data_IF_670599299467
#
_entry.id   IF_670599299467
#
_cell.length_a   1.000
_cell.length_b   1.000
_cell.length_c   1.000
_cell.angle_alpha   90.00
_cell.angle_beta   90.00
_cell.angle_gamma   90.00
#
_symmetry.space_group_name_H-M   'P 1'
#
loop_
_entity.id
_entity.type
_entity.pdbx_description
1 polymer ?
#
# COMPACT_ATOMS: atom_id res chain seq x y z
N UNK A 1 78.80 12.09 16.93
CA UNK A 1 78.51 12.76 15.47
C UNK A 1 77.41 11.95 14.74
N UNK A 2 77.59 10.88 14.25
CA UNK A 2 76.83 10.31 13.59
C UNK A 2 75.06 9.72 14.23
N UNK A 3 75.04 9.73 15.93
CA UNK A 3 73.71 9.68 16.29
C UNK A 3 72.63 10.99 16.39
N UNK A 4 73.55 11.97 16.27
CA UNK A 4 72.34 13.01 16.83
C UNK A 4 72.31 13.45 14.88
N UNK A 5 72.52 13.05 13.96
CA UNK A 5 72.05 13.39 12.44
C UNK A 5 70.91 12.66 12.58
N UNK A 6 70.99 11.14 12.55
CA UNK A 6 70.07 10.28 12.61
C UNK A 6 69.15 10.46 13.65
N UNK A 7 68.90 10.92 14.62
CA UNK A 7 67.89 11.76 15.33
C UNK A 7 66.77 12.69 14.76
N UNK A 8 67.66 13.84 13.99
CA UNK A 8 67.71 15.19 13.28
C UNK A 8 66.76 14.22 12.50
N UNK A 9 67.03 13.21 11.67
CA UNK A 9 66.91 12.68 10.43
C UNK A 9 65.30 12.44 10.68
N UNK A 10 65.18 11.18 11.50
CA UNK A 10 64.04 10.67 12.30
C UNK A 10 63.07 11.57 12.66
N UNK A 11 63.30 12.79 13.46
CA UNK A 11 62.38 13.79 13.48
C UNK A 11 61.89 14.44 12.30
N UNK A 12 62.65 14.96 10.99
CA UNK A 12 61.95 15.27 9.82
C UNK A 12 61.50 14.63 9.31
N UNK A 13 61.70 13.27 9.35
CA UNK A 13 60.74 12.10 8.76
C UNK A 13 59.14 12.06 9.15
N UNK A 14 59.34 11.79 10.83
CA UNK A 14 58.00 12.00 11.40
C UNK A 14 57.20 13.17 11.31
N UNK A 15 57.76 14.36 11.04
CA UNK A 15 56.98 15.35 10.73
C UNK A 15 56.33 15.81 9.52
N UNK A 16 57.20 15.01 8.11
CA UNK A 16 56.69 14.58 6.95
C UNK A 16 55.68 13.61 7.03
N UNK A 17 55.38 12.86 7.74
CA UNK A 17 54.30 11.99 7.79
C UNK A 17 52.89 12.37 8.34
N UNK A 18 52.80 13.63 9.49
CA UNK A 18 51.79 14.42 10.20
C UNK A 18 51.36 15.44 9.00
N UNK A 19 52.37 15.86 8.69
CA UNK A 19 52.43 17.17 8.21
C UNK A 19 50.90 17.79 7.30
N UNK A 20 50.79 16.85 6.62
CA UNK A 20 49.39 16.81 5.04
C UNK A 20 48.21 17.50 6.35
N UNK A 21 47.45 16.60 7.40
CA UNK A 21 46.32 17.22 7.84
C UNK A 21 46.59 18.25 8.95
N UNK A 22 47.66 18.21 9.23
CA UNK A 22 47.90 19.76 9.85
C UNK A 22 47.66 20.83 9.35
N UNK A 23 48.53 20.73 8.51
CA UNK A 23 48.21 22.30 7.08
C UNK A 23 47.08 22.63 6.78
N UNK A 24 46.26 20.99 6.32
CA UNK A 24 44.70 21.26 5.94
C UNK A 24 43.84 21.99 6.81
N UNK A 25 43.99 21.13 8.41
CA UNK A 25 43.63 21.94 9.46
C UNK A 25 43.43 23.64 9.88
N UNK A 26 44.96 23.80 9.71
CA UNK A 26 45.25 25.69 9.85
C UNK A 26 45.53 26.16 8.33
N UNK A 27 44.72 25.39 7.30
CA UNK A 27 44.10 26.40 6.07
C UNK A 27 42.51 26.35 5.82
N UNK A 28 42.24 26.09 7.00
CA UNK A 28 40.37 25.79 6.98
C UNK A 28 40.17 24.28 6.38
N UNK A 29 40.55 23.72 5.93
CA UNK A 29 40.13 22.45 4.92
C UNK A 29 39.97 21.53 5.63
N UNK A 30 38.81 20.66 4.91
CA UNK A 30 38.87 19.17 5.89
C UNK A 30 39.95 18.39 6.09
N UNK A 31 39.84 17.61 7.10
CA UNK A 31 41.06 16.64 7.26
C UNK A 31 40.60 15.26 6.58
N UNK A 32 41.57 14.43 6.44
CA UNK A 32 41.25 12.98 5.27
C UNK A 32 40.48 12.22 6.84
N UNK A 33 40.47 12.57 7.83
CA UNK A 33 39.31 11.91 8.68
C UNK A 33 37.70 12.60 8.16
N UNK A 34 37.43 13.65 8.23
CA UNK A 34 36.78 14.44 7.86
C UNK A 34 35.98 13.71 6.45
N UNK A 35 37.08 13.89 5.47
CA UNK A 35 36.60 13.21 4.16
C UNK A 35 36.15 12.02 3.89
N UNK A 36 36.25 11.06 4.64
CA UNK A 36 36.45 9.60 5.25
C UNK A 36 35.13 9.74 5.55
N UNK A 37 34.26 10.73 7.14
CA UNK A 37 33.18 10.52 7.65
C UNK A 37 32.25 10.91 6.43
N UNK A 38 32.64 11.93 5.72
CA UNK A 38 31.26 12.43 4.74
C UNK A 38 31.00 10.79 3.83
N UNK A 39 32.61 11.13 3.40
CA UNK A 39 32.10 9.64 2.21
C UNK A 39 31.20 8.57 3.06
N UNK A 40 31.19 7.77 4.26
CA UNK A 40 30.96 7.08 4.69
C UNK A 40 29.61 7.20 5.26
N UNK A 41 29.35 8.57 5.18
CA UNK A 41 27.69 8.98 5.11
C UNK A 41 26.92 9.32 4.32
N UNK A 42 27.72 9.15 3.59
CA UNK A 42 26.85 9.61 1.42
C UNK A 42 26.74 7.82 1.53
N UNK A 43 27.62 6.89 1.43
CA UNK A 43 27.13 5.81 0.95
C UNK A 43 26.18 5.21 1.99
N UNK A 44 26.00 5.27 3.49
CA UNK A 44 24.87 4.99 4.35
C UNK A 44 23.82 5.68 3.75
N UNK A 45 23.58 6.73 3.40
CA UNK A 45 22.45 7.66 2.84
C UNK A 45 21.95 6.93 1.45
N UNK A 46 22.81 6.55 0.37
CA UNK A 46 22.83 6.14 -0.76
C UNK A 46 21.97 4.48 -0.53
N UNK A 47 23.11 4.20 0.21
CA UNK A 47 22.23 2.59 0.60
C UNK A 47 20.97 2.46 1.01
N UNK A 48 20.68 3.48 1.83
CA UNK A 48 19.15 3.72 3.00
C UNK A 48 18.45 3.88 1.60
N UNK A 49 18.42 4.78 0.79
CA UNK A 49 17.69 5.28 -0.59
C UNK A 49 17.72 4.43 -1.82
N UNK A 50 18.64 3.24 -1.78
CA UNK A 50 18.51 2.25 -2.78
C UNK A 50 17.42 1.16 -2.12
N UNK A 51 17.48 0.94 -0.69
CA UNK A 51 16.74 -0.30 -0.34
C UNK A 51 15.51 0.56 -0.11
N UNK A 52 14.99 2.00 0.31
CA UNK A 52 13.80 2.53 0.28
C UNK A 52 12.76 2.08 -0.89
N UNK A 53 13.59 2.49 -1.97
CA UNK A 53 13.59 2.28 -3.73
C UNK A 53 13.05 0.79 -3.92
N UNK A 54 14.26 -0.31 -3.62
CA UNK A 54 13.62 -1.52 -3.71
C UNK A 54 12.48 -1.83 -2.84
N UNK A 55 12.42 -1.70 -1.46
CA UNK A 55 10.79 -2.05 -0.76
C UNK A 55 9.80 -1.49 -1.28
N UNK A 56 9.76 0.30 -1.94
CA UNK A 56 8.52 0.36 -2.39
C UNK A 56 8.53 0.00 -4.27
N UNK A 57 9.57 -0.77 -5.03
CA UNK A 57 9.09 -1.93 -6.07
C UNK A 57 8.62 -3.21 -5.71
N UNK A 58 9.26 -3.78 -4.57
CA UNK A 58 8.53 -5.07 -3.94
C UNK A 58 7.19 -4.89 -3.37
N UNK A 59 6.71 -3.44 -2.71
CA UNK A 59 4.99 -3.01 -2.52
C UNK A 59 4.41 -3.19 -3.70
N UNK A 60 4.96 -2.29 -4.90
CA UNK A 60 3.91 -2.38 -6.06
C UNK A 60 3.93 -3.30 -6.48
N UNK A 61 4.51 -4.26 -6.36
CA UNK A 61 4.60 -5.67 -6.96
C UNK A 61 3.48 -6.93 -6.68
N UNK A 62 3.99 -6.88 -5.07
CA UNK A 62 2.79 -7.47 -4.43
C UNK A 62 1.67 -7.12 -4.35
N UNK A 63 1.18 -5.57 -4.42
CA UNK A 63 -0.01 -5.30 -4.60
C UNK A 63 -0.43 -5.63 -5.86
N UNK A 64 0.28 -5.68 -7.26
CA UNK A 64 -0.10 -5.71 -8.62
C UNK A 64 -0.79 -7.46 -8.38
N UNK A 65 0.39 -8.34 -7.75
CA UNK A 65 -0.39 -9.82 -7.67
C UNK A 65 -1.33 -10.18 -7.01
N UNK A 66 -1.60 -9.31 -5.62
CA UNK A 66 -2.81 -9.37 -5.03
C UNK A 66 -3.72 -8.90 -5.79
N UNK A 67 -3.79 -7.95 -6.38
CA UNK A 67 -5.30 -7.66 -7.42
C UNK A 67 -4.95 -8.72 -8.71
N UNK A 68 -4.34 -9.20 -9.22
CA UNK A 68 -4.36 -10.05 -9.93
C UNK A 68 -5.20 -11.51 -9.49
N UNK A 69 -4.86 -12.21 -8.35
CA UNK A 69 -5.07 -12.94 -7.65
C UNK A 69 -6.42 -12.64 -7.12
N UNK A 70 -7.21 -11.50 -6.84
CA UNK A 70 -8.15 -11.01 -6.35
C UNK A 70 -9.60 -10.63 -7.51
N UNK A 71 -9.10 -10.41 -8.94
CA UNK A 71 -9.47 -10.51 -9.91
C UNK A 71 -9.97 -12.12 -10.14
N UNK A 72 -9.17 -13.30 -10.46
CA UNK A 72 -9.25 -14.38 -11.02
C UNK A 72 -10.24 -15.41 -9.50
N UNK A 73 -10.05 -14.85 -8.38
CA UNK A 73 -10.89 -15.43 -7.21
C UNK A 73 -12.19 -14.88 -7.59
N UNK A 74 -12.39 -13.41 -7.90
CA UNK A 74 -13.63 -12.82 -8.40
C UNK A 74 -14.41 -13.43 -9.76
N UNK A 75 -13.78 -14.11 -10.28
CA UNK A 75 -14.16 -14.87 -11.53
C UNK A 75 -14.79 -16.18 -11.49
N UNK A 76 -13.71 -17.30 -10.45
CA UNK A 76 -13.51 -18.68 -10.40
C UNK A 76 -14.24 -18.85 -9.36
N UNK A 77 -14.51 -18.65 -8.37
CA UNK A 77 -15.18 -18.71 -6.82
C UNK A 77 -16.33 -18.86 -7.01
N UNK A 78 -17.51 -19.54 -6.78
CA UNK A 78 -18.80 -19.77 -6.84
C UNK A 78 -19.19 -19.08 -5.90
N UNK A 79 -20.02 -18.44 -6.20
CA UNK A 79 -21.06 -17.53 -5.30
C UNK A 79 -20.48 -16.35 -4.13
N UNK A 80 -18.95 -16.05 -4.87
CA UNK A 80 -18.29 -14.89 -4.66
C UNK A 80 -18.71 -13.23 -4.94
N UNK A 81 -18.86 -13.62 -6.02
CA UNK A 81 -19.88 -12.85 -7.62
C UNK A 81 -20.27 -12.85 -8.14
N UNK A 82 -21.65 -11.82 -8.71
CA UNK A 82 -22.32 -11.62 -9.44
C UNK A 82 -22.51 -10.62 -10.15
N UNK A 83 -22.31 -10.55 -11.78
CA UNK A 83 -22.62 -10.04 -12.55
C UNK A 83 -24.36 -9.42 -12.35
N UNK A 84 -24.51 -7.78 -12.59
CA UNK A 84 -25.77 -7.02 -12.91
C UNK A 84 -26.49 -7.74 -14.16
N UNK A 85 -25.70 -8.10 -15.04
CA UNK A 85 -26.08 -8.99 -16.33
C UNK A 85 -26.46 -10.28 -15.62
N UNK A 86 -25.87 -11.09 -15.04
CA UNK A 86 -25.93 -12.43 -14.24
C UNK A 86 -27.68 -12.38 -13.78
N UNK A 87 -27.80 -11.39 -12.84
CA UNK A 87 -29.11 -10.96 -12.65
C UNK A 87 -30.41 -10.68 -12.73
N UNK A 88 -30.44 -10.35 -14.28
CA UNK A 88 -31.22 -9.77 -15.15
C UNK A 88 -31.21 -8.18 -15.50
N UNK A 89 -30.13 -7.74 -15.05
CA UNK A 89 -29.97 -6.60 -15.28
C UNK A 89 -30.82 -5.61 -14.20
N UNK A 90 -30.34 -4.16 -13.67
CA UNK A 90 -30.90 -3.57 -13.18
C UNK A 90 -32.73 -2.27 -13.90
N UNK A 91 -32.75 -1.51 -12.87
CA UNK A 91 -33.66 -0.66 -12.91
C UNK A 91 -32.94 0.65 -12.73
N UNK A 92 -32.83 2.12 -13.27
CA UNK A 92 -32.35 3.02 -12.89
C UNK A 92 -30.79 3.50 -12.81
N UNK A 93 -30.43 3.95 -11.51
CA UNK A 93 -28.97 3.91 -11.59
C UNK A 93 -28.70 2.74 -11.26
N UNK A 94 -27.25 3.18 -12.01
CA UNK A 94 -26.30 1.98 -11.92
C UNK A 94 -25.31 1.98 -11.03
N UNK A 95 -24.54 0.84 -10.29
CA UNK A 95 -23.52 1.35 -8.80
C UNK A 95 -22.46 2.60 -9.78
N UNK A 96 -22.42 3.43 -8.23
CA UNK A 96 -20.70 4.36 -8.66
C UNK A 96 -19.69 3.85 -8.78
N UNK A 97 -19.51 2.49 -8.52
CA UNK A 97 -18.17 2.20 -9.25
C UNK A 97 -18.21 0.75 -9.57
N UNK A 98 -16.79 -0.36 -10.23
CA UNK A 98 -17.01 -1.02 -10.76
C UNK A 98 -17.63 -2.33 -9.67
N UNK A 99 -17.30 -2.42 -8.17
CA UNK A 99 -17.54 -3.47 -7.57
C UNK A 99 -18.32 -2.90 -6.57
N UNK A 100 -19.24 -3.35 -5.82
CA UNK A 100 -20.18 -3.46 -4.49
C UNK A 100 -20.49 -4.36 -3.85
N UNK A 101 -19.73 -4.29 -2.10
CA UNK A 101 -20.22 -5.55 -1.59
C UNK A 101 -21.67 -5.45 -1.21
N UNK A 102 -22.27 -6.51 -1.36
CA UNK A 102 -24.24 -6.49 -0.80
C UNK A 102 -24.19 -7.36 0.42
N UNK A 103 -25.17 -7.02 1.25
CA UNK A 103 -24.54 -6.88 2.48
C UNK A 103 -26.23 -7.53 2.77
N UNK A 104 -27.08 -7.30 1.78
CA UNK A 104 -28.35 -7.64 1.48
C UNK A 104 -29.27 -7.70 0.49
N UNK A 105 -30.17 -8.75 0.02
CA UNK A 105 -30.92 -8.84 -0.74
C UNK A 105 -32.30 -9.07 -0.40
N UNK A 106 -33.03 -7.81 -0.69
CA UNK A 106 -34.63 -8.09 -0.32
C UNK A 106 -35.39 -7.47 -1.53
N UNK A 107 -36.85 -8.32 -1.55
CA UNK A 107 -37.63 -8.14 -2.15
C UNK A 107 -39.24 -6.81 -1.75
N UNK A 108 -38.86 -6.29 -0.43
CA UNK A 108 -39.51 -5.50 0.41
C UNK A 108 -38.87 -4.32 0.12
N UNK A 109 -39.10 -3.26 -0.40
CA UNK A 109 -37.97 -1.73 -0.53
C UNK A 109 -38.07 -1.07 1.63
N UNK A 110 -38.95 -1.71 2.48
CA UNK A 110 -38.73 -1.07 3.12
C UNK A 110 -37.70 -1.59 4.29
N UNK A 111 -37.36 -3.23 3.82
CA UNK A 111 -35.93 -4.01 4.67
C UNK A 111 -34.94 -3.25 4.30
N UNK A 112 -35.05 -3.31 2.45
CA UNK A 112 -33.22 -2.39 1.85
C UNK A 112 -33.39 -1.05 2.75
N UNK A 113 -34.11 -0.62 2.83
CA UNK A 113 -33.98 1.03 3.05
C UNK A 113 -33.78 1.07 4.68
N UNK A 114 -34.20 0.12 5.50
CA UNK A 114 -33.82 -0.24 6.41
C UNK A 114 -32.23 -0.84 6.94
N UNK A 115 -32.22 -1.88 5.96
CA UNK A 115 -30.67 -2.01 6.27
C UNK A 115 -29.56 -1.29 5.74
N UNK A 116 -30.02 -0.27 4.67
CA UNK A 116 -29.00 1.16 4.12
C UNK A 116 -29.04 2.15 5.20
N UNK A 117 -29.77 2.05 6.07
CA UNK A 117 -29.49 3.26 6.87
C UNK A 117 -29.06 2.71 8.16
N UNK A 118 -29.05 1.64 8.68
CA UNK A 118 -28.07 0.65 9.68
C UNK A 118 -26.56 0.29 9.02
N UNK A 119 -26.37 0.17 7.82
CA UNK A 119 -24.92 0.34 7.39
C UNK A 119 -24.64 2.15 7.52
N UNK A 120 -25.32 3.00 6.92
CA UNK A 120 -24.41 4.46 7.08
C UNK A 120 -24.61 4.65 8.47
N UNK A 121 -25.36 4.11 9.68
CA UNK A 121 -25.09 5.02 10.91
C UNK A 121 -24.23 3.64 11.54
N UNK A 122 -23.60 2.87 10.99
CA UNK A 122 -22.18 1.84 11.07
C UNK A 122 -20.94 2.91 10.36
N UNK A 123 -21.48 3.57 9.78
CA UNK A 123 -20.13 4.06 9.44
C UNK A 123 -20.09 3.86 7.78
N UNK A 124 -20.60 2.74 7.32
CA UNK A 124 -20.40 2.36 5.94
C UNK A 124 -21.72 3.06 5.14
N UNK A 125 -21.59 4.46 4.38
CA UNK A 125 -22.09 4.38 3.10
C UNK A 125 -22.81 3.66 2.20
N UNK A 126 -24.45 3.46 2.19
CA UNK A 126 -24.96 2.40 1.46
C UNK A 126 -25.39 2.59 -0.21
N UNK A 127 -25.17 1.82 -0.93
CA UNK A 127 -26.09 2.63 -2.28
C UNK A 127 -27.14 1.19 -2.50
N UNK A 128 -28.50 1.32 -2.85
CA UNK A 128 -29.42 0.55 -2.91
C UNK A 128 -29.54 0.58 -4.56
N UNK A 129 -29.12 -1.15 -5.10
CA UNK A 129 -29.11 -0.91 -6.30
C UNK A 129 -30.65 -2.00 -6.80
N UNK A 130 -31.31 -1.79 -7.40
CA UNK A 130 -32.59 -1.81 -7.95
C UNK A 130 -32.45 -3.12 -9.56
N UNK A 131 -32.86 -4.18 -9.05
CA UNK A 131 -33.04 -5.25 -10.02
C UNK A 131 -34.51 -5.28 -10.88
N UNK A 132 -34.12 -5.45 -12.23
CA UNK A 132 -35.34 -6.15 -12.93
C UNK A 132 -36.47 -7.26 -12.48
N UNK A 133 -35.98 -7.79 -12.04
CA UNK A 133 -36.51 -9.12 -10.99
C UNK A 133 -37.34 -8.54 -9.85
N UNK A 134 -37.32 -7.47 -9.29
CA UNK A 134 -37.62 -6.60 -8.38
C UNK A 134 -37.25 -6.65 -7.21
N UNK A 135 -35.90 -7.52 -7.05
CA UNK A 135 -35.06 -7.58 -6.10
C UNK A 135 -34.27 -6.25 -5.56
N UNK A 136 -34.22 -5.64 -4.74
CA UNK A 136 -33.33 -4.81 -4.23
C UNK A 136 -32.15 -5.01 -3.30
N UNK A 137 -30.94 -4.76 -3.41
CA UNK A 137 -29.78 -5.43 -2.46
C UNK A 137 -28.92 -3.67 -2.20
N UNK A 138 -28.68 -4.82 -0.88
CA UNK A 138 -28.05 -3.22 -0.76
C UNK A 138 -26.59 -3.33 -0.31
N UNK A 139 -26.07 -2.41 -0.75
CA UNK A 139 -24.10 -2.84 -1.17
C UNK A 139 -23.50 -1.19 -0.80
N UNK A 140 -22.30 -1.39 -0.02
CA UNK A 140 -21.65 -1.08 0.69
C UNK A 140 -20.21 -0.79 -0.20
N UNK A 141 -19.61 0.06 0.68
CA UNK A 141 -17.99 0.36 0.21
C UNK A 141 -17.83 0.20 -1.56
N UNK A 142 -18.19 0.87 -2.34
CA UNK A 142 -17.92 1.03 -3.79
C UNK A 142 -16.20 1.10 -4.37
N UNK A 143 -16.19 0.15 -5.25
CA UNK A 143 -14.54 0.42 -5.67
C UNK A 143 -14.51 -0.40 -6.96
N UNK A 144 -13.17 0.35 -7.16
CA UNK A 144 -12.77 -0.01 -8.86
C UNK A 144 -11.82 -1.24 -9.06
N UNK A 145 -11.39 -1.48 -7.28
CA UNK A 145 -10.45 -2.37 -6.78
C UNK A 145 -10.63 -3.89 -6.82
N UNK A 146 -10.50 -4.71 -7.35
CA UNK A 146 -10.76 -6.04 -7.34
C UNK A 146 -9.82 -6.47 -5.77
N UNK A 147 -9.37 -6.20 -5.27
CA UNK A 147 -8.46 -6.04 -3.84
C UNK A 147 -8.97 -5.80 -3.49
N UNK A 148 -8.83 -4.61 -3.13
CA UNK A 148 -9.75 -3.97 -1.93
C UNK A 148 -11.02 -4.50 -1.47
N UNK A 149 -12.02 -4.72 -2.20
CA UNK A 149 -12.97 -5.37 -2.29
C UNK A 149 -13.61 -6.89 -1.69
N UNK A 150 -12.53 -7.81 -2.43
CA UNK A 150 -11.85 -8.92 -1.63
C UNK A 150 -11.53 -9.11 -0.57
N UNK A 151 -10.67 -8.27 -0.05
CA UNK A 151 -10.10 -8.18 1.26
C UNK A 151 -11.02 -7.85 2.20
N UNK A 152 -11.67 -6.82 2.36
CA UNK A 152 -12.40 -6.03 3.16
C UNK A 152 -13.75 -6.96 3.18
N UNK A 153 -14.44 -7.85 2.25
CA UNK A 153 -15.30 -8.55 2.47
C UNK A 153 -14.25 -9.60 3.35
N UNK A 154 -13.88 -9.94 2.76
CA UNK A 154 -13.15 -11.04 3.79
C UNK A 154 -12.91 -11.05 5.17
N UNK A 155 -12.65 -9.72 5.45
CA UNK A 155 -12.42 -8.75 7.12
C UNK A 155 -13.72 -8.96 7.83
N UNK A 156 -14.81 -8.40 6.58
CA UNK A 156 -16.44 -8.03 7.27
C UNK A 156 -17.68 -9.09 7.74
N UNK A 157 -16.82 -10.22 6.98
CA UNK A 157 -17.73 -11.12 6.63
C UNK A 157 -18.07 -12.27 7.59
N UNK A 158 -19.20 -12.34 8.45
CA UNK A 158 -19.96 -12.68 9.62
C UNK A 158 -20.19 -11.83 10.50
N UNK A 159 -19.76 -10.51 10.05
CA UNK A 159 -20.11 -9.23 11.20
C UNK A 159 -21.22 -9.03 11.22
N UNK A 160 -22.05 -7.56 12.12
CA UNK A 160 -23.24 -7.27 12.08
C UNK A 160 -23.80 -6.76 11.00
N UNK A 161 -22.81 -5.90 9.93
CA UNK A 161 -23.00 -5.39 8.55
C UNK A 161 -23.29 -6.11 7.56
N UNK A 162 -22.57 -7.15 7.73
CA UNK A 162 -21.77 -7.92 6.82
C UNK A 162 -22.26 -9.39 7.04
N UNK A 163 -23.35 -9.66 6.63
CA UNK A 163 -23.72 -11.62 6.56
C UNK A 163 -22.38 -12.27 6.19
N UNK A 164 -22.65 -13.78 6.47
CA UNK A 164 -21.62 -14.92 5.80
C UNK A 164 -22.26 -14.84 4.66
N UNK A 165 -23.33 -14.74 3.96
CA UNK A 165 -23.69 -14.74 2.45
C UNK A 165 -23.82 -13.31 1.67
N UNK A 166 -22.93 -12.76 2.10
CA UNK A 166 -22.10 -11.18 1.32
C UNK A 166 -21.46 -11.98 0.39
N UNK A 167 -21.54 -10.70 -0.87
CA UNK A 167 -20.96 -11.05 -1.91
C UNK A 167 -20.78 -10.07 -2.83
N UNK A 168 -19.88 -9.88 -4.03
CA UNK A 168 -19.47 -9.28 -4.58
C UNK A 168 -20.59 -8.92 -5.74
N UNK A 169 -21.03 -7.55 -6.16
CA UNK A 169 -21.91 -7.26 -7.08
C UNK A 169 -20.76 -6.33 -8.42
N UNK A 170 -20.82 -7.24 -9.29
CA UNK A 170 -19.85 -6.47 -10.59
C UNK A 170 -20.96 -5.67 -11.29
N UNK A 171 -20.46 -4.33 -11.65
CA UNK A 171 -20.94 -3.54 -12.33
C UNK A 171 -20.01 -3.54 -13.94
N UNK A 172 -20.88 -4.32 -14.88
CA UNK A 172 -20.18 -4.64 -16.08
C UNK A 172 -21.41 -3.89 -17.37
#
# INVERSE_FOLDING_TARGET
MRIKRLIIAAALAATLLTGCDFLRKVAGRPTSADITALRDKIAEEEAARAKAVADSIAAVEKWRADSLAAEEAIRTVPGLAFSIKSLGGIYGKAPSSKYLIIVGAFSNPAYAAKKAAACASAGYPAEVVFFRSGLRTVGILPSDEAFFVTDTLEKLRGGAICPPKSWILINE
#
